data_IF_711308814325
#
_entry.id   IF_711308814325
#
_cell.length_a   1.000
_cell.length_b   1.000
_cell.length_c   1.000
_cell.angle_alpha   90.00
_cell.angle_beta   90.00
_cell.angle_gamma   90.00
#
_symmetry.space_group_name_H-M   'P 1'
#
loop_
_entity.id
_entity.type
_entity.pdbx_description
1 polymer ?
#
# COMPACT_ATOMS: atom_id res chain seq x y z
N UNK A 1 -13.88 2.77 -17.93
CA UNK A 1 -13.58 1.89 -17.90
C UNK A 1 -14.22 0.12 -17.46
N UNK A 2 -14.59 -0.19 -18.43
CA UNK A 2 -15.36 -1.50 -18.39
C UNK A 2 -14.58 -2.72 -17.30
N UNK A 3 -15.58 -3.03 -16.23
CA UNK A 3 -15.48 -3.94 -15.92
C UNK A 3 -13.37 -4.66 -14.49
N UNK A 4 -13.32 -3.22 -14.41
CA UNK A 4 -12.68 -3.87 -13.28
C UNK A 4 -13.49 -4.42 -12.14
N UNK A 5 -12.67 -4.95 -11.36
CA UNK A 5 -13.30 -5.12 -9.68
C UNK A 5 -13.83 -4.12 -8.65
N UNK A 6 -13.16 -3.00 -8.95
CA UNK A 6 -13.05 -1.36 -8.41
C UNK A 6 -14.67 -0.86 -9.15
N UNK A 7 -15.16 -1.11 -10.56
CA UNK A 7 -16.19 -0.70 -11.28
C UNK A 7 -17.48 -1.56 -11.08
N UNK A 8 -16.90 -3.34 -10.01
CA UNK A 8 -18.08 -3.66 -10.06
C UNK A 8 -18.56 -3.57 -8.75
N UNK A 9 -17.38 -3.07 -7.70
CA UNK A 9 -17.63 -2.48 -6.21
C UNK A 9 -18.43 -1.37 -6.28
N UNK A 10 -17.89 -0.18 -6.94
CA UNK A 10 -18.53 1.41 -7.42
C UNK A 10 -18.58 1.45 -8.90
N UNK A 11 -20.11 1.07 -8.88
CA UNK A 11 -20.15 0.85 -10.65
C UNK A 11 -19.78 3.04 -11.10
N UNK A 12 -19.59 3.01 -12.30
CA UNK A 12 -19.42 4.35 -12.57
C UNK A 12 -20.42 5.13 -12.55
N UNK A 13 -19.79 6.32 -11.74
CA UNK A 13 -20.63 7.75 -11.40
C UNK A 13 -21.08 8.13 -12.93
N UNK A 14 -22.36 8.30 -12.78
CA UNK A 14 -23.07 8.87 -13.69
C UNK A 14 -22.91 10.04 -13.96
N UNK A 15 -22.09 10.87 -14.32
CA UNK A 15 -21.42 11.83 -14.60
C UNK A 15 -22.82 13.31 -14.70
N UNK A 16 -23.70 12.61 -15.24
CA UNK A 16 -24.81 13.60 -15.11
C UNK A 16 -25.57 14.18 -13.77
N UNK A 17 -26.08 13.75 -12.90
CA UNK A 17 -27.06 14.13 -12.01
C UNK A 17 -26.42 14.47 -10.59
N UNK A 18 -25.70 13.98 -10.40
CA UNK A 18 -25.04 14.23 -8.86
C UNK A 18 -24.26 14.76 -8.37
N UNK A 19 -23.41 15.72 -9.71
CA UNK A 19 -22.69 16.89 -9.15
C UNK A 19 -23.69 18.07 -9.51
N UNK A 20 -24.70 18.20 -9.64
CA UNK A 20 -25.47 19.23 -9.60
C UNK A 20 -26.30 19.69 -8.28
N UNK A 21 -26.09 18.70 -7.32
CA UNK A 21 -26.95 18.96 -6.40
C UNK A 21 -25.89 18.84 -4.95
N UNK A 22 -26.03 20.07 -4.51
CA UNK A 22 -25.44 19.94 -3.13
C UNK A 22 -25.04 18.64 -2.16
N UNK A 23 -26.57 18.09 -1.79
CA UNK A 23 -27.15 17.13 -1.22
C UNK A 23 -26.89 16.14 -1.83
N UNK A 24 -26.65 15.57 -3.08
CA UNK A 24 -26.93 14.16 -3.98
C UNK A 24 -25.54 14.51 -3.98
N UNK A 25 -24.10 13.87 -2.99
CA UNK A 25 -23.35 13.54 -3.18
C UNK A 25 -23.11 11.80 -3.93
N UNK A 26 -22.32 12.28 -5.48
CA UNK A 26 -21.56 11.08 -5.82
C UNK A 26 -21.13 9.97 -4.85
N UNK A 27 -22.44 9.42 -4.28
CA UNK A 27 -22.25 8.06 -3.06
C UNK A 27 -21.79 7.52 -2.94
N UNK A 28 -21.57 6.66 -4.52
CA UNK A 28 -21.45 4.93 -4.28
C UNK A 28 -19.21 4.83 -3.57
N UNK A 29 -19.11 5.85 -3.79
CA UNK A 29 -17.76 6.04 -3.20
C UNK A 29 -17.52 7.04 -2.11
N UNK A 30 -18.61 7.23 -1.20
CA UNK A 30 -18.18 7.85 0.15
C UNK A 30 -17.35 7.01 1.14
N UNK A 31 -16.05 7.57 1.82
CA UNK A 31 -15.29 6.79 2.52
C UNK A 31 -16.36 6.53 3.89
N UNK A 32 -16.75 8.03 4.62
CA UNK A 32 -17.55 7.68 5.54
C UNK A 32 -19.22 6.38 6.02
N UNK A 33 -19.27 6.63 4.35
CA UNK A 33 -20.48 6.10 3.97
C UNK A 33 -20.36 4.20 4.15
N UNK A 34 -19.62 3.78 3.23
CA UNK A 34 -18.97 2.90 3.16
C UNK A 34 -17.90 2.25 4.29
N UNK A 35 -17.37 2.70 4.95
CA UNK A 35 -16.51 2.27 5.93
C UNK A 35 -17.32 2.12 7.38
N UNK A 36 -18.13 3.57 7.57
CA UNK A 36 -18.84 2.95 8.65
C UNK A 36 -20.32 2.70 9.01
N UNK A 37 -20.63 2.31 7.32
CA UNK A 37 -22.16 2.45 6.95
C UNK A 37 -23.04 3.13 6.88
N UNK A 38 -24.18 3.29 6.28
CA UNK A 38 -24.84 4.61 5.56
C UNK A 38 -25.23 5.12 6.47
N UNK A 39 -26.09 4.53 8.09
CA UNK A 39 -26.45 5.08 9.08
C UNK A 39 -25.50 6.13 9.29
N UNK A 40 -24.13 5.70 10.19
CA UNK A 40 -23.67 6.46 10.66
C UNK A 40 -22.51 7.67 9.70
N UNK A 41 -22.38 7.03 8.50
CA UNK A 41 -21.47 7.77 7.58
C UNK A 41 -22.07 9.35 6.98
N UNK A 42 -24.30 8.60 7.36
CA UNK A 42 -24.89 9.76 6.93
C UNK A 42 -24.71 10.88 7.61
N UNK A 43 -24.82 10.59 9.00
CA UNK A 43 -24.89 11.43 10.42
C UNK A 43 -23.50 12.70 10.57
N UNK A 44 -22.29 11.88 9.92
CA UNK A 44 -21.28 13.15 10.16
C UNK A 44 -20.78 13.44 8.74
N UNK A 45 -20.98 12.86 7.42
CA UNK A 45 -20.61 13.43 6.34
C UNK A 45 -21.30 14.52 5.42
N UNK A 46 -20.50 15.68 5.55
CA UNK A 46 -20.50 16.80 5.03
C UNK A 46 -21.03 17.00 3.99
N UNK A 47 -19.54 16.62 3.17
CA UNK A 47 -19.52 16.62 1.92
C UNK A 47 -18.28 15.96 1.13
N UNK A 48 -18.51 15.13 -0.27
CA UNK A 48 -17.02 14.88 -0.51
C UNK A 48 -16.11 15.31 -1.03
N UNK A 49 -14.90 14.96 -1.36
CA UNK A 49 -14.27 16.73 -1.80
C UNK A 49 -12.94 15.63 -2.39
N UNK A 50 -12.05 16.48 -2.81
CA UNK A 50 -11.16 15.47 -4.04
C UNK A 50 -9.81 16.97 -4.48
N UNK A 51 -8.74 16.58 -4.65
CA UNK A 51 -7.86 17.26 -5.45
C UNK A 51 -8.04 18.03 -6.66
N UNK A 52 -7.70 19.11 -6.65
CA UNK A 52 -8.03 19.99 -7.87
C UNK A 52 -8.35 19.23 -9.52
N UNK A 53 -9.80 19.87 -9.91
CA UNK A 53 -10.05 19.42 -10.76
C UNK A 53 -10.43 17.43 -10.93
N UNK A 54 -10.27 16.70 -10.09
CA UNK A 54 -10.53 15.68 -9.48
C UNK A 54 -11.89 15.30 -10.12
N UNK A 55 -12.30 14.01 -10.68
CA UNK A 55 -14.12 13.87 -10.76
C UNK A 55 -13.78 12.77 -9.91
N UNK A 56 -13.27 11.80 -9.22
CA UNK A 56 -13.27 11.25 -8.19
C UNK A 56 -13.29 11.05 -6.55
N UNK A 57 -13.35 12.12 -6.33
CA UNK A 57 -13.68 12.73 -5.21
C UNK A 57 -13.51 11.79 -4.24
N UNK A 58 -12.37 11.23 -3.56
CA UNK A 58 -12.13 10.45 -2.75
C UNK A 58 -12.00 10.48 -1.65
N UNK A 59 -12.45 12.42 -1.43
CA UNK A 59 -11.84 12.32 0.36
C UNK A 59 -13.34 12.59 1.11
N UNK A 60 -13.74 12.60 2.51
CA UNK A 60 -14.82 12.83 2.71
C UNK A 60 -14.12 14.02 3.65
N UNK A 61 -15.46 15.20 3.72
CA UNK A 61 -15.26 15.92 5.07
C UNK A 61 -16.71 15.35 5.89
N UNK A 62 -15.82 14.80 6.92
CA UNK A 62 -16.24 14.41 8.15
C UNK A 62 -16.88 15.31 9.44
N UNK A 63 -18.15 15.66 10.01
CA UNK A 63 -18.18 16.35 11.27
C UNK A 63 -18.92 15.53 12.63
N UNK A 64 -18.39 15.81 13.58
CA UNK A 64 -19.04 15.16 14.60
C UNK A 64 -18.98 15.63 16.36
N UNK A 65 -20.13 16.63 16.05
CA UNK A 65 -19.99 17.57 17.49
C UNK A 65 -19.90 16.75 18.35
N UNK A 66 -20.80 15.58 18.71
CA UNK A 66 -20.90 14.76 20.17
C UNK A 66 -19.39 14.24 20.18
N UNK A 67 -18.63 13.68 19.38
CA UNK A 67 -17.32 13.20 19.55
C UNK A 67 -16.03 14.10 19.84
N UNK A 68 -16.55 15.50 19.22
CA UNK A 68 -15.62 16.99 19.31
C UNK A 68 -15.88 16.99 20.71
N UNK A 69 -17.12 16.90 21.43
CA UNK A 69 -17.16 17.67 22.88
C UNK A 69 -16.78 16.34 24.05
N UNK A 70 -17.16 15.56 23.79
CA UNK A 70 -16.49 14.18 24.70
C UNK A 70 -15.18 13.92 24.68
N UNK A 71 -14.74 14.31 23.61
CA UNK A 71 -12.82 13.23 23.32
C UNK A 71 -12.46 14.37 23.23
N UNK A 72 -12.29 16.06 23.26
CA UNK A 72 -11.86 16.88 22.86
C UNK A 72 -10.86 17.19 21.66
N UNK A 73 -11.54 16.87 20.28
CA UNK A 73 -10.88 16.69 19.15
C UNK A 73 -11.57 17.67 18.21
N UNK A 74 -11.41 18.19 17.29
CA UNK A 74 -11.78 18.76 16.05
C UNK A 74 -12.72 18.71 15.46
N UNK A 75 -14.08 19.26 15.22
CA UNK A 75 -15.58 18.58 14.85
C UNK A 75 -15.23 17.98 13.43
N UNK A 76 -14.86 18.85 12.85
CA UNK A 76 -14.23 18.52 11.49
C UNK A 76 -12.79 18.07 11.14
N UNK A 77 -12.76 17.03 10.23
CA UNK A 77 -11.70 17.06 9.47
C UNK A 77 -11.92 16.26 8.14
N UNK A 78 -11.13 15.74 7.15
CA UNK A 78 -11.32 15.44 5.73
C UNK A 78 -10.61 14.12 6.23
N UNK A 79 -11.42 13.25 5.35
CA UNK A 79 -10.54 12.15 5.38
C UNK A 79 -10.72 11.20 4.62
N UNK A 80 -9.64 10.41 3.62
CA UNK A 80 -9.60 9.51 2.80
C UNK A 80 -9.89 8.12 2.90
N UNK A 81 -10.43 7.34 1.97
CA UNK A 81 -10.26 5.81 2.00
C UNK A 81 -11.02 5.33 3.24
N UNK A 82 -10.00 4.63 3.60
CA UNK A 82 -9.98 3.39 4.91
C UNK A 82 -9.56 4.18 6.08
N UNK A 83 -9.01 5.21 6.01
CA UNK A 83 -9.32 5.96 7.27
C UNK A 83 -10.21 5.77 8.27
N UNK A 84 -11.29 6.26 8.17
CA UNK A 84 -12.33 6.13 9.33
C UNK A 84 -12.58 4.56 9.45
N UNK A 85 -11.93 3.45 9.06
CA UNK A 85 -12.13 1.86 9.56
C UNK A 85 -11.21 2.04 10.43
N UNK A 86 -10.04 2.47 10.51
CA UNK A 86 -8.82 2.16 11.12
C UNK A 86 -8.88 2.06 13.28
N UNK A 87 -9.27 3.03 13.75
CA UNK A 87 -10.04 3.54 15.25
C UNK A 87 -10.64 2.44 16.04
N UNK A 88 -11.81 1.93 14.78
CA UNK A 88 -12.34 1.23 15.23
C UNK A 88 -11.82 0.04 15.86
N UNK A 89 -11.12 -0.51 14.79
CA UNK A 89 -10.56 -1.94 14.73
C UNK A 89 -9.67 -2.48 15.92
N UNK A 90 -9.41 -1.41 16.77
CA UNK A 90 -8.84 -1.35 18.04
C UNK A 90 -9.58 -2.61 18.84
N UNK A 91 -10.82 -2.07 18.58
CA UNK A 91 -11.99 -2.44 19.74
C UNK A 91 -13.15 -3.57 19.30
N UNK A 92 -12.05 -4.97 19.65
CA UNK A 92 -12.88 -6.23 19.18
C UNK A 92 -14.31 -5.99 19.48
N UNK A 93 -15.10 -5.59 20.25
CA UNK A 93 -16.70 -5.49 20.11
C UNK A 93 -17.32 -4.72 19.25
N UNK A 94 -16.51 -3.54 18.53
CA UNK A 94 -16.87 -3.16 17.48
C UNK A 94 -16.24 -2.87 16.25
N UNK A 95 -15.37 -4.04 15.80
CA UNK A 95 -14.18 -3.50 14.39
C UNK A 95 -14.71 -4.21 13.65
N UNK A 96 -15.78 -4.89 13.64
CA UNK A 96 -16.40 -5.70 12.50
C UNK A 96 -18.33 -4.68 12.56
N UNK A 97 -18.62 -4.27 13.37
CA UNK A 97 -20.06 -3.24 13.60
C UNK A 97 -19.84 -2.09 13.41
N UNK A 98 -19.76 -1.37 12.04
CA UNK A 98 -19.65 -0.49 11.33
C UNK A 98 -20.40 0.78 12.16
N UNK A 99 -21.71 0.07 12.00
CA UNK A 99 -23.46 0.59 12.23
C UNK A 99 -23.56 1.87 13.39
N UNK A 100 -22.41 0.95 14.20
CA UNK A 100 -22.48 1.65 15.92
C UNK A 100 -22.24 3.04 16.27
N UNK A 101 -22.87 3.93 16.85
CA UNK A 101 -22.00 5.35 17.44
C UNK A 101 -20.63 5.46 18.32
N UNK A 102 -20.41 4.41 18.22
CA UNK A 102 -19.01 3.78 18.86
C UNK A 102 -17.89 3.80 18.05
N UNK A 103 -18.48 2.66 16.77
CA UNK A 103 -17.56 2.51 16.02
C UNK A 103 -17.26 4.21 15.06
N UNK A 104 -18.33 5.15 14.88
CA UNK A 104 -17.85 6.52 14.24
C UNK A 104 -17.20 7.29 15.32
N UNK A 105 -17.53 6.88 16.68
CA UNK A 105 -16.50 7.90 17.20
C UNK A 105 -15.26 7.38 17.83
N UNK A 106 -14.66 6.00 17.49
CA UNK A 106 -13.49 5.70 17.45
C UNK A 106 -12.62 6.27 16.28
N UNK A 107 -13.47 5.81 15.27
CA UNK A 107 -13.15 6.30 13.93
C UNK A 107 -12.61 7.57 13.75
N UNK A 108 -13.29 8.79 13.95
CA UNK A 108 -12.84 9.89 14.70
C UNK A 108 -11.83 10.37 15.11
N UNK A 109 -11.98 10.27 16.60
CA UNK A 109 -10.95 10.16 17.93
C UNK A 109 -9.65 9.52 16.74
N UNK A 110 -9.67 8.02 16.50
CA UNK A 110 -8.29 7.66 15.96
C UNK A 110 -7.81 8.05 14.62
N UNK A 111 -8.59 9.07 13.90
CA UNK A 111 -7.73 9.90 12.50
C UNK A 111 -7.19 10.74 13.22
N UNK A 112 -7.91 11.48 13.74
CA UNK A 112 -6.97 13.41 14.24
C UNK A 112 -6.42 12.59 15.40
N UNK A 113 -5.84 11.93 15.96
CA UNK A 113 -5.03 12.07 17.33
C UNK A 113 -4.01 11.19 16.63
N UNK A 114 -4.05 10.18 15.35
CA UNK A 114 -3.45 10.07 14.25
C UNK A 114 -2.31 11.07 13.50
N UNK A 115 -3.23 11.81 12.82
CA UNK A 115 -2.90 12.83 11.90
C UNK A 115 -1.81 14.21 13.00
N UNK A 116 -2.54 14.68 14.25
CA UNK A 116 -2.17 15.56 15.10
C UNK A 116 -1.04 14.94 15.72
N UNK A 117 -0.07 14.01 15.93
CA UNK A 117 0.42 13.41 16.35
C UNK A 117 1.55 12.76 15.05
N UNK A 118 1.09 12.85 14.34
CA UNK A 118 2.11 12.39 12.90
C UNK A 118 2.12 10.66 13.00
N UNK A 119 1.28 10.13 13.19
CA UNK A 119 1.23 8.73 13.55
C UNK A 119 1.06 7.71 12.57
N UNK A 120 1.83 7.47 11.51
CA UNK A 120 1.55 6.76 10.15
C UNK A 120 1.06 5.45 10.33
N UNK A 121 -0.34 5.18 10.44
CA UNK A 121 -1.24 3.78 10.65
C UNK A 121 -1.19 2.72 9.80
N UNK A 122 -0.19 3.34 8.53
CA UNK A 122 -0.18 2.18 7.40
C UNK A 122 -1.49 1.24 7.30
N UNK A 123 -2.59 2.42 7.12
CA UNK A 123 -3.82 1.12 6.80
C UNK A 123 -4.62 0.24 7.17
N UNK A 124 -4.22 0.99 8.98
CA UNK A 124 -4.89 0.13 10.69
C UNK A 124 -4.17 -1.64 10.17
N UNK A 125 -2.78 -1.50 10.12
CA UNK A 125 -1.84 -2.63 10.31
C UNK A 125 -1.84 -2.44 11.71
N UNK A 126 -1.23 -1.20 12.50
CA UNK A 126 -0.76 -1.28 14.14
C UNK A 126 -1.83 -1.73 14.88
N UNK A 127 -3.10 -1.07 14.15
CA UNK A 127 -4.32 -1.45 15.19
C UNK A 127 -4.92 -2.90 15.01
N UNK A 128 -4.49 -3.40 14.23
CA UNK A 128 -4.65 -5.09 13.66
C UNK A 128 -3.94 -5.74 14.66
N UNK A 129 -2.68 -5.16 14.65
CA UNK A 129 -1.30 -5.97 15.87
C UNK A 129 -1.68 -5.63 16.77
N UNK A 130 -2.01 -4.91 17.76
CA UNK A 130 -2.19 -3.96 18.52
C UNK A 130 -3.56 -5.03 19.65
N UNK A 131 -4.60 -4.86 18.55
CA UNK A 131 -5.61 -6.01 18.37
C UNK A 131 -5.35 -6.67 19.06
N UNK A 132 -4.39 -7.46 17.85
CA UNK A 132 -4.32 -9.64 18.04
C UNK A 132 -3.52 -9.84 19.12
N UNK A 133 -2.20 -9.03 19.49
CA UNK A 133 -1.91 -8.87 21.09
C UNK A 133 -2.61 -8.86 22.18
N UNK A 134 -3.58 -8.09 22.31
CA UNK A 134 -4.76 -7.97 23.23
C UNK A 134 -5.64 -8.96 23.08
N UNK A 135 -6.62 -9.43 22.17
CA UNK A 135 -7.32 -10.47 22.02
C UNK A 135 -6.62 -12.04 22.26
N UNK A 136 -5.18 -12.44 22.37
CA UNK A 136 -4.34 -13.18 22.89
C UNK A 136 -3.87 -13.11 23.80
N UNK A 137 -4.02 -12.17 24.78
CA UNK A 137 -3.80 -11.97 26.04
C UNK A 137 -2.09 -11.98 25.69
N UNK A 138 -1.79 -11.56 24.71
CA UNK A 138 0.12 -11.14 24.39
C UNK A 138 0.20 -10.37 25.08
N UNK A 139 0.04 -9.17 25.58
CA UNK A 139 0.33 -7.82 26.02
C UNK A 139 0.59 -7.92 27.76
N UNK A 140 -0.07 -9.04 28.21
CA UNK A 140 0.29 -9.21 29.89
C UNK A 140 1.31 -10.46 30.16
N UNK A 141 1.64 -11.32 29.08
CA UNK A 141 2.99 -12.11 28.91
C UNK A 141 4.08 -11.00 28.88
N UNK A 142 3.84 -10.18 27.99
CA UNK A 142 5.47 -9.66 27.38
C UNK A 142 5.72 -8.16 27.89
N UNK A 143 4.54 -7.23 28.55
CA UNK A 143 5.13 -6.48 29.26
C UNK A 143 5.43 -6.23 30.86
N UNK A 144 6.20 -5.48 31.26
CA UNK A 144 6.44 -5.67 32.58
C UNK A 144 5.14 -5.47 33.32
N UNK A 145 4.84 -5.97 34.73
CA UNK A 145 3.35 -5.81 35.37
C UNK A 145 3.32 -4.01 35.56
N UNK A 146 4.27 -3.44 36.17
CA UNK A 146 4.15 -2.07 36.59
C UNK A 146 3.12 -1.01 35.19
N UNK A 147 3.97 -1.62 33.74
CA UNK A 147 3.68 -0.93 32.78
C UNK A 147 2.04 -0.98 32.26
N UNK A 148 1.81 -2.59 31.96
CA UNK A 148 0.56 -3.66 32.31
C UNK A 148 -0.29 -3.12 32.79
N UNK A 149 0.21 -2.20 34.03
CA UNK A 149 -1.30 -2.52 34.82
C UNK A 149 -1.34 -0.76 34.94
N UNK A 150 -0.29 0.25 34.46
CA UNK A 150 -0.88 1.46 33.50
C UNK A 150 -2.00 1.72 32.58
N UNK A 151 -1.93 0.61 31.51
CA UNK A 151 -2.60 0.82 30.60
C UNK A 151 -3.86 0.55 30.76
N UNK A 152 -4.98 1.59 30.46
CA UNK A 152 -6.58 1.92 30.64
C UNK A 152 -7.34 0.62 30.07
N UNK A 153 -7.12 -1.11 30.12
CA UNK A 153 -7.52 -1.41 29.27
C UNK A 153 -8.69 -1.74 29.47
N UNK A 154 -9.75 -1.32 30.28
CA UNK A 154 -11.03 -1.24 30.64
C UNK A 154 -11.71 -0.64 29.42
N UNK A 155 -10.74 0.73 28.98
CA UNK A 155 -11.62 1.42 27.78
C UNK A 155 -11.99 0.62 26.66
N UNK A 156 -10.85 -0.13 26.42
CA UNK A 156 -11.12 -1.16 25.21
C UNK A 156 -12.41 -2.07 25.60
N UNK A 157 -12.48 -2.36 26.52
CA UNK A 157 -13.94 -3.09 26.96
C UNK A 157 -15.31 -2.09 26.58
N UNK A 158 -15.44 -0.77 27.04
CA UNK A 158 -16.28 -0.05 27.24
C UNK A 158 -16.13 0.82 25.91
N UNK A 159 -15.66 0.50 25.05
CA UNK A 159 -15.29 0.85 23.64
C UNK A 159 -15.24 2.23 23.58
N UNK A 160 -14.77 3.12 24.39
CA UNK A 160 -14.04 4.63 24.90
C UNK A 160 -13.26 4.68 23.95
N UNK A 161 -13.26 5.48 23.02
CA UNK A 161 -12.58 6.11 21.80
C UNK A 161 -11.25 6.88 22.38
N UNK A 162 -11.52 7.43 24.03
CA UNK A 162 -10.21 8.07 24.40
C UNK A 162 -9.21 7.13 25.16
N UNK A 163 -9.05 5.71 24.64
CA UNK A 163 -8.07 4.85 24.59
C UNK A 163 -7.16 4.92 23.69
N UNK A 164 -7.46 5.17 22.72
CA UNK A 164 -6.73 5.78 20.87
C UNK A 164 -5.91 7.11 21.51
N UNK A 165 -6.56 8.14 21.88
CA UNK A 165 -5.11 9.15 22.52
C UNK A 165 -4.34 8.87 23.36
N UNK A 166 -4.55 7.82 24.37
CA UNK A 166 -3.57 7.20 25.18
C UNK A 166 -2.40 6.37 24.49
N UNK A 167 -2.92 5.38 23.23
CA UNK A 167 -2.26 4.27 22.51
C UNK A 167 -1.67 5.44 21.91
N UNK A 168 -2.31 6.34 20.93
CA UNK A 168 -1.16 6.47 20.07
C UNK A 168 -0.40 7.83 20.62
N UNK A 169 -0.56 8.33 21.96
CA UNK A 169 0.51 8.98 22.22
C UNK A 169 1.88 8.23 22.96
N UNK A 170 1.47 7.45 23.83
CA UNK A 170 2.48 6.25 24.06
C UNK A 170 3.02 5.59 22.58
N UNK A 171 2.86 5.35 21.35
CA UNK A 171 4.03 4.99 20.36
C UNK A 171 4.27 6.19 19.61
N UNK A 172 3.68 7.27 19.44
CA UNK A 172 4.32 8.80 19.28
C UNK A 172 5.45 9.29 20.10
N UNK A 173 5.82 9.13 21.32
CA UNK A 173 6.67 9.37 21.97
C UNK A 173 7.52 8.16 22.88
N UNK A 174 7.31 7.03 22.40
CA UNK A 174 8.04 5.91 22.64
C UNK A 174 7.94 5.52 24.14
N UNK A 175 6.77 5.99 24.84
CA UNK A 175 6.56 5.25 26.31
C UNK A 175 6.47 4.31 26.55
N UNK A 176 7.07 3.70 27.13
CA UNK A 176 7.21 2.14 27.53
C UNK A 176 7.59 1.38 26.59
N UNK A 177 7.42 0.02 27.21
CA UNK A 177 7.65 -0.94 26.04
C UNK A 177 7.06 -1.38 24.88
N UNK A 178 5.69 -0.91 25.37
CA UNK A 178 4.54 -1.15 24.61
C UNK A 178 4.70 -0.14 23.21
N UNK A 179 4.76 1.58 23.34
CA UNK A 179 4.84 2.47 22.59
C UNK A 179 5.95 2.77 21.76
N UNK A 180 7.42 1.89 22.19
CA UNK A 180 8.47 2.22 22.10
C UNK A 180 8.33 0.74 20.22
N UNK A 181 7.80 -0.24 20.94
CA UNK A 181 8.11 -1.62 19.89
C UNK A 181 6.87 -1.43 18.93
N UNK A 182 5.85 -1.09 19.34
CA UNK A 182 5.09 -0.80 18.12
C UNK A 182 5.07 -0.07 17.32
N UNK A 183 6.25 1.13 17.70
CA UNK A 183 6.58 2.47 16.62
C UNK A 183 7.46 1.56 16.08
N UNK A 184 8.21 0.70 15.96
CA UNK A 184 9.36 0.04 14.62
C UNK A 184 9.24 -0.83 14.38
N UNK A 185 7.80 -1.38 13.93
CA UNK A 185 6.96 -2.17 13.22
C UNK A 185 6.93 -3.75 14.34
N UNK A 186 5.74 -4.03 13.45
CA UNK A 186 5.37 -5.69 13.76
C UNK A 186 6.80 -6.83 13.96
N UNK A 187 7.46 -7.07 12.81
CA UNK A 187 8.67 -7.67 12.81
C UNK A 187 9.25 -7.58 14.26
N UNK A 188 9.74 -6.75 14.53
CA UNK A 188 10.99 -6.22 15.31
C UNK A 188 10.43 -5.85 16.45
N UNK A 189 8.38 -5.44 16.74
CA UNK A 189 8.06 -5.84 18.10
C UNK A 189 7.92 -7.37 18.57
N UNK A 190 7.81 -8.07 17.45
CA UNK A 190 7.81 -10.01 17.69
C UNK A 190 9.01 -10.74 17.85
N UNK A 191 10.29 -9.82 17.54
CA UNK A 191 11.76 -10.27 17.52
C UNK A 191 12.47 -9.74 18.95
N UNK A 192 11.42 -8.70 19.65
CA UNK A 192 11.93 -8.21 20.67
C UNK A 192 10.86 -9.27 22.15
N UNK A 193 9.62 -9.29 21.87
CA UNK A 193 9.17 -10.56 22.35
C UNK A 193 9.20 -11.28 22.83
N UNK A 194 9.94 -12.20 21.42
CA UNK A 194 10.33 -13.77 21.72
C UNK A 194 8.93 -14.35 21.04
N UNK A 195 7.65 -13.42 20.35
CA UNK A 195 6.94 -13.91 20.08
C UNK A 195 6.93 -14.97 18.46
N UNK A 196 6.98 -16.41 18.39
CA UNK A 196 7.30 -17.01 17.38
C UNK A 196 6.35 -16.44 16.08
N UNK A 197 6.66 -16.12 14.91
CA UNK A 197 6.07 -15.77 13.45
C UNK A 197 4.79 -16.98 13.28
N UNK A 198 5.29 -17.97 13.70
CA UNK A 198 3.81 -19.16 13.91
C UNK A 198 2.65 -18.82 15.12
N UNK A 199 2.89 -18.08 15.52
CA UNK A 199 1.74 -17.53 16.12
C UNK A 199 1.42 -16.06 15.81
N UNK A 200 1.73 -15.88 15.15
CA UNK A 200 1.17 -14.39 14.30
C UNK A 200 0.87 -14.58 13.32
N UNK A 201 1.60 -15.31 12.02
CA UNK A 201 1.40 -14.98 10.45
C UNK A 201 -0.21 -15.86 10.34
N UNK A 202 -0.74 -16.77 11.04
CA UNK A 202 -2.10 -17.14 10.63
C UNK A 202 -2.73 -16.51 10.51
N UNK A 203 -2.78 -15.23 10.63
CA UNK A 203 -3.99 -14.25 10.13
C UNK A 203 -3.61 -13.62 8.45
N UNK A 204 -4.24 -13.89 7.96
CA UNK A 204 -3.91 -13.39 5.98
C UNK A 204 -4.45 -11.95 6.14
N UNK A 205 -4.80 -11.32 6.85
CA UNK A 205 -4.89 -9.59 7.23
C UNK A 205 -3.46 -9.31 7.60
N UNK A 206 -2.63 -10.18 7.97
CA UNK A 206 -0.98 -9.67 8.16
C UNK A 206 -0.38 -9.62 7.03
N UNK A 207 0.20 -8.49 5.77
CA UNK A 207 0.50 -8.14 4.92
C UNK A 207 2.35 -8.02 5.33
N UNK A 208 3.33 -8.43 5.91
CA UNK A 208 4.36 -8.43 5.60
C UNK A 208 5.26 -8.42 4.87
N UNK A 209 5.73 -7.44 4.19
CA UNK A 209 6.37 -7.44 3.18
C UNK A 209 8.23 -6.87 3.25
N UNK A 210 9.28 -7.01 2.70
CA UNK A 210 10.54 -6.11 3.13
C UNK A 210 10.19 -6.07 4.28
N UNK A 211 10.76 -5.70 5.00
CA UNK A 211 11.05 -4.87 6.07
C UNK A 211 9.87 -4.55 7.19
N UNK A 212 9.47 -5.95 6.98
CA UNK A 212 8.25 -5.97 7.72
C UNK A 212 7.15 -4.75 7.77
N UNK A 213 7.02 -3.91 6.92
CA UNK A 213 6.34 -2.87 6.22
C UNK A 213 4.93 -3.50 5.98
N UNK A 214 4.04 -3.32 6.34
CA UNK A 214 3.08 -3.86 6.01
C UNK A 214 1.91 -3.22 4.89
N UNK A 215 1.78 -3.95 3.71
CA UNK A 215 1.55 -2.99 2.12
C UNK A 215 -0.08 -3.20 2.23
N UNK A 216 -0.08 -1.98 2.39
CA UNK A 216 -1.65 -1.83 1.69
C UNK A 216 -1.87 -1.71 0.23
N UNK A 217 -3.13 -2.25 -0.57
CA UNK A 217 -3.01 -2.37 -2.09
C UNK A 217 -1.78 -3.56 -2.65
N UNK A 218 -1.43 -4.39 -1.78
CA UNK A 218 -0.73 -5.08 -2.09
C UNK A 218 -0.64 -5.66 -3.60
N UNK A 219 0.26 -5.91 -4.31
CA UNK A 219 -0.26 -6.13 -6.03
C UNK A 219 -0.34 -7.78 -5.79
N UNK A 220 -0.49 -8.73 -4.98
CA UNK A 220 -0.14 -10.20 -5.24
C UNK A 220 -1.33 -10.68 -6.42
N UNK A 221 -2.37 -10.14 -6.71
CA UNK A 221 -3.15 -10.41 -7.89
C UNK A 221 -2.26 -10.18 -9.35
N UNK A 222 -1.46 -9.42 -9.37
CA UNK A 222 0.19 -9.37 -10.48
C UNK A 222 0.88 -10.53 -10.22
N UNK A 223 0.58 -11.94 -9.36
CA UNK A 223 1.43 -13.04 -9.42
C UNK A 223 2.75 -12.52 -9.03
N UNK A 224 3.92 -12.98 -10.00
CA UNK A 224 5.54 -13.01 -10.17
C UNK A 224 6.22 -11.06 -9.33
N UNK A 225 4.99 -10.73 -10.74
CA UNK A 225 5.16 -9.05 -10.56
C UNK A 225 4.90 -8.41 -9.19
N UNK A 226 3.75 -8.99 -9.01
CA UNK A 226 3.09 -8.16 -7.79
C UNK A 226 4.16 -8.54 -6.30
N UNK A 227 4.67 -9.62 -6.36
CA UNK A 227 5.28 -10.35 -5.09
C UNK A 227 6.59 -9.41 -5.22
N UNK A 228 7.53 -9.43 -6.10
CA UNK A 228 8.72 -8.83 -6.01
C UNK A 228 8.66 -7.27 -6.03
N UNK A 229 7.37 -6.45 -6.69
CA UNK A 229 7.07 -5.60 -6.47
C UNK A 229 6.80 -4.94 -4.92
N UNK A 230 6.52 -5.82 -3.84
CA UNK A 230 5.73 -5.87 -2.80
C UNK A 230 6.84 -5.43 -1.93
N UNK A 231 7.87 -6.46 -2.22
CA UNK A 231 9.11 -6.07 -1.46
C UNK A 231 10.53 -5.76 -1.63
N UNK A 232 10.43 -4.73 -2.50
CA UNK A 232 10.96 -3.90 -3.23
C UNK A 232 11.18 -2.43 -2.58
N UNK A 233 9.34 -2.25 -2.27
CA UNK A 233 9.34 -0.49 -1.99
C UNK A 233 9.26 -0.90 -0.55
N UNK A 234 9.73 0.21 0.27
CA UNK A 234 9.29 0.69 1.63
C UNK A 234 8.37 1.33 2.08
N UNK A 235 7.67 1.30 1.21
CA UNK A 235 6.10 1.61 1.62
C UNK A 235 4.73 1.31 0.68
N UNK A 236 3.76 1.45 0.54
CA UNK A 236 2.82 0.61 0.00
C UNK A 236 3.29 0.86 -1.86
N UNK A 237 3.30 -0.11 -2.56
CA UNK A 237 3.65 -0.30 -3.90
C UNK A 237 2.60 0.36 -4.85
N UNK A 238 1.61 1.08 -4.28
CA UNK A 238 0.14 1.47 -5.25
C UNK A 238 0.19 1.57 -6.31
N UNK A 239 0.43 0.77 -7.36
CA UNK A 239 -0.14 1.51 -8.73
C UNK A 239 -0.99 1.02 -9.14
N UNK A 240 -2.12 1.51 -8.70
CA UNK A 240 -3.57 1.20 -9.00
C UNK A 240 -4.32 1.00 -10.54
N UNK A 241 -3.18 1.90 -11.18
CA UNK A 241 -3.61 1.51 -13.04
C UNK A 241 -3.11 0.44 -13.22
N UNK A 242 -1.86 -0.95 -12.96
CA UNK A 242 -1.31 -1.62 -13.58
C UNK A 242 -2.23 -2.77 -12.26
N UNK A 243 -2.71 -2.70 -11.32
CA UNK A 243 -3.64 -3.16 -10.63
C UNK A 243 -4.53 -3.51 -11.08
N UNK A 244 -5.34 -2.77 -11.59
CA UNK A 244 -6.81 -1.97 -12.21
C UNK A 244 -7.35 -3.29 -13.47
N UNK A 245 -5.72 -2.83 -14.70
CA UNK A 245 -5.90 -3.47 -15.60
C UNK A 245 -5.89 -5.20 -15.60
N UNK A 246 -4.67 -5.82 -14.38
CA UNK A 246 -4.88 -6.78 -14.14
C UNK A 246 -6.20 -7.51 -13.71
N UNK A 247 -7.14 -6.98 -12.70
CA UNK A 247 -8.16 -7.36 -12.07
C UNK A 247 -9.56 -6.55 -13.34
N UNK A 248 -8.47 -6.29 -14.50
CA UNK A 248 -10.33 -5.86 -15.55
C UNK A 248 -10.99 -6.91 -15.97
N UNK A 249 -11.74 -6.86 -16.12
CA UNK A 249 -13.02 -8.08 -16.97
C UNK A 249 -12.62 -7.88 -18.58
N UNK A 250 -11.49 -7.52 -19.02
CA UNK A 250 -11.07 -7.68 -19.83
C UNK A 250 -10.53 -9.14 -20.21
N UNK A 251 -10.95 -9.54 -21.57
CA UNK A 251 -10.64 -10.97 -21.71
C UNK A 251 -8.69 -10.66 -22.02
N UNK A 252 -8.37 -12.24 -21.60
CA UNK A 252 -7.36 -12.32 -21.72
C UNK A 252 -6.12 -11.88 -22.45
N UNK A 253 -6.25 -12.36 -23.93
CA UNK A 253 -5.89 -12.20 -25.05
C UNK A 253 -6.10 -10.77 -25.50
N UNK A 254 -7.37 -9.88 -24.98
CA UNK A 254 -7.30 -8.23 -25.37
C UNK A 254 -5.72 -7.95 -24.37
N UNK A 255 -5.86 -8.53 -22.70
CA UNK A 255 -4.76 -8.05 -21.94
C UNK A 255 -3.53 -8.09 -22.70
N UNK A 256 -3.21 -9.12 -23.00
CA UNK A 256 -2.37 -9.73 -23.74
C UNK A 256 -1.59 -8.66 -24.88
N UNK A 257 -3.21 -8.07 -25.68
CA UNK A 257 -2.20 -7.28 -26.64
C UNK A 257 -1.43 -6.08 -26.11
N UNK A 258 -2.64 -5.68 -25.20
CA UNK A 258 -1.78 -4.60 -24.35
C UNK A 258 -0.51 -4.50 -23.79
N UNK A 259 -0.39 -5.73 -23.10
CA UNK A 259 1.16 -5.86 -22.73
C UNK A 259 1.80 -6.08 -23.65
N UNK A 260 1.94 -6.65 -24.96
CA UNK A 260 2.33 -6.48 -26.34
C UNK A 260 3.00 -4.79 -26.39
N UNK A 261 2.03 -3.89 -26.37
CA UNK A 261 2.42 -2.44 -26.66
C UNK A 261 3.13 -1.80 -25.41
N UNK A 262 2.64 -2.46 -24.41
CA UNK A 262 3.36 -1.61 -23.46
C UNK A 262 4.60 -2.37 -22.97
N UNK A 263 5.09 -3.36 -23.03
CA UNK A 263 6.13 -4.38 -22.53
C UNK A 263 6.55 -5.19 -23.12
N UNK A 264 6.28 -4.94 -24.53
CA UNK A 264 6.60 -6.39 -25.78
C UNK A 264 6.91 -7.28 -25.80
N UNK A 265 5.70 -7.87 -24.80
CA UNK A 265 5.54 -9.16 -25.08
C UNK A 265 4.18 -9.61 -24.25
N UNK A 266 3.20 -10.37 -24.66
CA UNK A 266 2.10 -10.81 -24.37
C UNK A 266 2.14 -11.78 -23.17
N UNK A 267 3.31 -12.25 -22.67
CA UNK A 267 3.51 -13.10 -22.11
C UNK A 267 3.93 -12.45 -20.47
N UNK A 268 4.37 -11.18 -20.42
CA UNK A 268 4.42 -10.11 -19.30
C UNK A 268 3.20 -10.48 -18.20
N UNK A 269 1.59 -10.92 -18.95
CA UNK A 269 0.57 -11.04 -18.16
C UNK A 269 0.22 -12.08 -17.89
N UNK A 270 -0.61 -12.63 -16.99
CA UNK A 270 -1.32 -14.03 -16.74
C UNK A 270 -2.71 -13.05 -15.69
N UNK A 271 -3.17 -14.14 -16.02
CA UNK A 271 -5.13 -14.33 -15.28
C UNK A 271 -4.18 -14.22 -13.78
N UNK A 272 -5.12 -13.99 -13.08
CA UNK A 272 -5.24 -13.73 -11.70
C UNK A 272 -5.75 -15.45 -10.94
N UNK A 273 -3.94 -15.54 -10.36
CA UNK A 273 -4.37 -16.92 -10.05
C UNK A 273 -4.41 -18.11 -10.70
N UNK A 274 -3.87 -17.69 -11.96
CA UNK A 274 -3.30 -19.18 -13.44
C UNK A 274 -2.19 -18.35 -14.03
N UNK A 275 -0.79 -18.70 -13.12
CA UNK A 275 0.33 -18.05 -13.69
C UNK A 275 1.04 -18.71 -14.16
N UNK A 276 1.72 -18.65 -15.22
CA UNK A 276 2.87 -19.38 -15.65
C UNK A 276 4.22 -19.10 -15.37
N UNK A 277 5.14 -19.87 -15.49
CA UNK A 277 6.27 -19.27 -15.08
C UNK A 277 7.05 -18.10 -14.86
N UNK A 278 7.91 -17.57 -14.32
CA UNK A 278 8.39 -16.17 -14.31
C UNK A 278 9.47 -16.15 -15.32
N UNK A 279 9.59 -15.32 -16.56
CA UNK A 279 10.43 -14.70 -17.77
C UNK A 279 10.55 -13.29 -17.43
N UNK A 280 11.73 -12.96 -18.59
CA UNK A 280 12.03 -11.70 -18.58
C UNK A 280 11.02 -10.82 -19.19
N UNK A 281 9.92 -10.91 -19.97
CA UNK A 281 8.53 -9.79 -19.97
C UNK A 281 7.97 -9.22 -19.07
N UNK A 282 7.41 -10.18 -17.71
CA UNK A 282 7.64 -10.03 -16.51
C UNK A 282 7.48 -8.91 -15.59
N UNK A 283 9.60 -9.28 -15.37
CA UNK A 283 10.25 -8.53 -15.15
C UNK A 283 10.48 -6.82 -15.66
N UNK A 284 10.50 -7.00 -17.16
CA UNK A 284 9.99 -5.50 -17.90
C UNK A 284 9.32 -5.09 -17.63
N UNK A 285 8.16 -5.30 -17.66
CA UNK A 285 6.82 -4.96 -17.03
C UNK A 285 7.14 -4.12 -15.12
N UNK A 286 7.51 -5.44 -14.34
CA UNK A 286 7.96 -5.01 -12.84
C UNK A 286 9.14 -3.80 -13.14
N UNK A 287 10.22 -3.75 -14.05
CA UNK A 287 10.51 -2.34 -13.98
C UNK A 287 9.96 -1.23 -14.47
N UNK A 288 8.80 -1.34 -15.52
CA UNK A 288 7.66 -0.06 -15.87
C UNK A 288 6.96 0.35 -15.09
N UNK A 289 6.68 -0.51 -14.42
CA UNK A 289 5.56 -0.12 -13.00
C UNK A 289 6.65 0.36 -11.94
N UNK A 290 7.64 0.04 -12.20
CA UNK A 290 8.47 0.87 -11.08
C UNK A 290 8.67 2.73 -11.07
N UNK A 291 9.12 2.24 -12.62
CA UNK A 291 9.80 3.44 -13.07
C UNK A 291 7.97 4.95 -13.12
N UNK A 292 6.65 4.21 -13.85
CA UNK A 292 5.59 5.05 -13.19
C UNK A 292 5.45 5.19 -11.88
N UNK A 293 5.36 4.37 -11.00
CA UNK A 293 5.04 4.53 -9.76
C UNK A 293 5.78 5.45 -9.46
N UNK A 294 7.23 5.80 -8.97
CA UNK A 294 8.07 6.85 -8.55
C UNK A 294 7.82 8.12 -9.37
N UNK A 295 7.78 8.39 -10.51
CA UNK A 295 7.28 9.15 -11.72
C UNK A 295 5.64 10.07 -10.89
N UNK A 296 5.20 9.01 -10.84
CA UNK A 296 3.91 9.37 -10.15
C UNK A 296 4.21 10.03 -8.78
N UNK A 297 4.98 10.09 -8.02
CA UNK A 297 4.89 10.50 -6.10
C UNK A 297 5.83 11.52 -6.78
N UNK A 298 7.14 11.74 -7.56
CA UNK A 298 7.65 13.39 -8.22
C UNK A 298 7.04 14.46 -8.39
N UNK A 299 5.95 13.71 -9.54
CA UNK A 299 5.04 14.86 -10.54
C UNK A 299 3.56 15.12 -9.52
N UNK A 300 3.22 14.52 -8.13
CA UNK A 300 2.11 14.27 -7.34
C UNK A 300 0.93 13.96 -8.50
N UNK A 301 1.01 13.29 -9.13
CA UNK A 301 -0.11 11.93 -10.11
C UNK A 301 -0.62 11.14 -8.94
N UNK A 302 -1.64 10.86 -8.90
CA UNK A 302 -2.72 10.25 -8.41
C UNK A 302 -2.35 8.99 -8.81
N UNK A 303 -2.20 7.69 -8.10
CA UNK A 303 -1.85 6.16 -9.12
C UNK A 303 -3.24 5.57 -8.99
N UNK A 304 -4.18 6.06 -8.66
CA UNK A 304 -5.89 5.72 -9.16
C UNK A 304 -6.04 5.99 -10.10
N UNK A 305 -5.82 7.38 -11.32
CA UNK A 305 -5.94 8.00 -11.87
C UNK A 305 -4.50 7.21 -13.56
N UNK A 306 -3.39 7.44 -12.66
CA UNK A 306 -2.28 7.04 -13.72
C UNK A 306 -1.83 5.22 -13.28
N UNK A 307 -1.20 4.99 -13.90
CA UNK A 307 -0.91 5.07 -15.46
C UNK A 307 -1.71 4.87 -16.19
N UNK A 308 -2.27 5.39 -17.42
CA UNK A 308 -3.37 4.78 -18.42
C UNK A 308 -3.12 3.69 -19.21
N UNK A 309 -2.77 2.72 -18.75
CA UNK A 309 -3.22 1.51 -19.90
C UNK A 309 -3.65 0.66 -20.53
N UNK A 310 -4.95 1.43 -19.87
CA UNK A 310 -6.00 0.89 -20.56
C UNK A 310 -7.20 2.27 -20.81
N UNK A 311 -7.79 2.10 -22.03
CA UNK A 311 -9.02 2.95 -22.40
C UNK A 311 -9.78 2.50 -22.51
N UNK A 312 -10.84 3.34 -22.63
CA UNK A 312 -12.51 2.88 -22.64
C UNK A 312 -12.54 2.55 -24.03
N UNK A 313 -11.74 2.60 -25.28
CA UNK A 313 -12.34 2.80 -26.95
C UNK A 313 -12.01 1.51 -26.95
N UNK A 314 -12.72 0.58 -28.04
CA UNK A 314 -12.73 -0.40 -28.11
C UNK A 314 -12.39 -0.15 -29.46
N UNK A 315 -12.21 0.50 -30.39
CA UNK A 315 -11.96 0.98 -31.65
C UNK A 315 -10.45 0.57 -31.58
N UNK A 316 -9.66 1.12 -30.55
CA UNK A 316 -8.36 0.57 -30.03
C UNK A 316 -7.62 -0.34 -29.59
N UNK A 317 -8.32 -1.38 -29.47
CA UNK A 317 -8.50 -2.64 -28.59
C UNK A 317 -8.19 -2.70 -27.20
N UNK A 318 -8.43 -1.32 -26.36
CA UNK A 318 -8.35 -0.71 -25.30
C UNK A 318 -7.56 -0.84 -24.78
N UNK A 319 -5.95 0.15 -25.45
CA UNK A 319 -4.80 0.77 -25.36
C UNK A 319 -5.06 1.77 -25.16
N UNK A 320 -4.35 2.24 -23.78
CA UNK A 320 -4.19 3.40 -23.10
C UNK A 320 -2.84 4.34 -24.14
N UNK A 321 -2.45 4.92 -23.08
CA UNK A 321 -1.60 5.97 -23.68
C UNK A 321 -0.33 6.01 -22.91
N UNK A 322 0.84 5.29 -23.19
CA UNK A 322 1.94 5.27 -22.62
C UNK A 322 2.59 6.68 -22.51
N UNK A 323 2.27 7.36 -23.03
CA UNK A 323 3.54 8.58 -22.62
C UNK A 323 2.16 9.86 -22.39
N UNK A 324 1.28 9.73 -21.76
CA UNK A 324 0.24 10.58 -20.90
C UNK A 324 0.54 11.48 -20.17
N UNK A 325 1.53 11.32 -19.55
CA UNK A 325 2.34 11.53 -17.93
C UNK A 325 3.32 12.51 -19.04
N UNK A 326 4.02 12.33 -20.04
CA UNK A 326 4.68 12.83 -20.64
C UNK A 326 4.12 14.29 -21.16
N UNK A 327 3.09 14.25 -21.99
CA UNK A 327 1.93 15.01 -22.84
C UNK A 327 1.60 16.08 -21.96
N UNK A 328 1.10 15.61 -20.60
CA UNK A 328 0.82 16.60 -19.47
C UNK A 328 2.49 17.37 -18.71
N UNK A 329 3.26 16.58 -18.39
CA UNK A 329 4.66 17.24 -17.95
C UNK A 329 5.09 18.42 -19.16
N UNK A 330 5.54 18.18 -20.80
CA UNK A 330 5.48 18.51 -21.55
C UNK A 330 4.67 20.12 -21.63
N UNK A 331 3.28 19.95 -21.47
CA UNK A 331 2.91 20.88 -21.81
C UNK A 331 2.41 22.15 -21.00
N UNK A 332 2.77 21.41 -19.26
CA UNK A 332 3.08 22.50 -18.60
C UNK A 332 4.27 23.03 -18.26
N UNK A 333 5.86 22.41 -17.80
CA UNK A 333 6.64 22.66 -18.06
C UNK A 333 7.55 23.68 -19.46
N UNK A 334 7.13 23.31 -20.35
CA UNK A 334 7.47 23.71 -22.23
C UNK A 334 8.77 23.17 -22.44
N UNK A 335 8.99 21.78 -21.66
CA UNK A 335 10.35 20.92 -21.83
C UNK A 335 10.17 19.79 -22.44
N UNK A 336 10.38 19.49 -23.66
CA UNK A 336 10.73 18.71 -24.74
C UNK A 336 11.31 17.24 -23.94
N UNK A 337 10.39 16.67 -23.00
CA UNK A 337 11.33 15.56 -22.56
C UNK A 337 10.50 14.35 -23.24
N UNK A 338 10.94 13.24 -23.15
CA UNK A 338 10.50 11.83 -23.76
C UNK A 338 9.91 11.10 -22.67
N UNK A 339 8.57 10.58 -23.28
CA UNK A 339 8.63 9.02 -22.14
C UNK A 339 9.54 8.40 -21.25
N UNK A 340 10.34 7.96 -22.41
CA UNK A 340 11.53 7.42 -21.75
C UNK A 340 12.42 8.23 -20.80
N UNK A 341 12.68 9.52 -20.82
CA UNK A 341 13.54 10.16 -20.29
C UNK A 341 12.74 9.89 -18.69
N UNK A 342 11.32 10.16 -18.59
CA UNK A 342 10.54 10.25 -17.38
C UNK A 342 10.90 9.05 -16.58
N UNK A 343 9.96 7.74 -17.33
CA UNK A 343 10.77 6.63 -16.69
C UNK A 343 12.35 6.28 -16.32
N UNK A 344 13.29 7.20 -16.62
CA UNK A 344 14.88 7.12 -16.70
C UNK A 344 14.74 7.80 -15.22
N UNK A 345 13.83 8.30 -15.31
CA UNK A 345 13.94 9.52 -13.56
C UNK A 345 13.27 8.89 -12.18
N UNK A 346 12.37 7.92 -12.75
CA UNK A 346 11.84 7.02 -11.82
C UNK A 346 12.09 6.10 -11.26
N UNK A 347 12.93 5.43 -12.60
CA UNK A 347 14.53 4.70 -11.64
C UNK A 347 15.48 4.92 -11.40
N UNK A 348 15.73 6.50 -11.35
CA UNK A 348 17.02 6.80 -10.78
C UNK A 348 16.48 7.61 -9.38
N UNK A 349 15.45 7.77 -9.01
CA UNK A 349 14.76 8.04 -8.11
C UNK A 349 14.27 6.83 -7.02
N UNK A 350 13.78 5.41 -7.64
CA UNK A 350 14.07 3.88 -7.25
C UNK A 350 15.16 3.53 -6.80
N UNK A 351 16.32 4.03 -7.34
CA UNK A 351 17.77 3.27 -6.95
C UNK A 351 18.41 4.21 -5.86
N UNK A 352 18.08 5.35 -6.08
CA UNK A 352 19.07 6.28 -5.13
C UNK A 352 17.82 5.96 -3.61
N UNK A 353 17.08 5.83 -3.61
CA UNK A 353 16.17 5.35 -2.51
C UNK A 353 16.39 3.87 -1.92
N UNK A 354 16.94 2.70 -3.08
CA UNK A 354 17.34 1.93 -2.63
C UNK A 354 18.76 1.62 -1.81
N UNK A 355 20.14 2.38 -2.40
CA UNK A 355 20.73 2.96 -1.86
C UNK A 355 20.73 3.71 -0.21
N UNK A 356 19.69 4.94 -0.18
CA UNK A 356 19.53 5.39 1.22
C UNK A 356 19.16 4.30 2.03
N UNK A 357 18.23 3.24 1.52
CA UNK A 357 17.95 2.25 2.73
C UNK A 357 18.83 1.22 3.06
N UNK A 358 19.91 1.14 2.15
CA UNK A 358 21.31 0.44 1.90
C UNK A 358 21.98 0.74 3.52
N UNK A 359 22.76 2.48 3.22
CA UNK A 359 22.74 3.09 3.99
C UNK A 359 22.01 3.15 5.88
N UNK A 360 20.96 3.26 5.94
CA UNK A 360 19.92 3.24 7.18
C UNK A 360 20.07 2.35 7.54
N UNK A 361 19.88 0.93 6.85
CA UNK A 361 20.13 0.08 7.84
C UNK A 361 21.60 -0.76 7.78
N UNK A 362 22.08 -0.19 7.30
CA UNK A 362 23.77 -0.44 7.20
C UNK A 362 23.70 -1.87 6.84
N UNK A 363 23.58 -2.14 5.76
CA UNK A 363 23.04 -3.46 4.93
C UNK A 363 23.00 -3.84 3.63
N UNK A 364 24.45 -4.64 3.18
CA UNK A 364 24.55 -4.70 1.55
C UNK A 364 23.56 -6.21 1.36
N UNK A 365 23.67 -7.02 2.02
CA UNK A 365 22.68 -8.33 1.46
C UNK A 365 21.25 -8.13 1.90
N UNK A 366 20.65 -6.77 1.03
CA UNK A 366 19.06 -6.36 0.75
C UNK A 366 18.10 -7.94 0.62
N UNK A 367 18.95 -8.39 -0.21
CA UNK A 367 18.06 -10.26 -0.97
C UNK A 367 17.55 -11.19 0.66
N UNK A 368 18.47 -11.01 1.73
CA UNK A 368 18.03 -12.04 2.79
C UNK A 368 17.36 -10.89 4.06
N UNK A 369 17.82 -9.68 4.05
CA UNK A 369 17.28 -9.09 5.15
C UNK A 369 16.27 -8.02 4.67
N UNK A 370 16.43 -7.13 4.04
CA UNK A 370 15.50 -6.57 3.66
C UNK A 370 13.66 -6.99 2.38
N UNK A 371 14.23 -7.99 1.52
CA UNK A 371 13.20 -8.49 0.26
C UNK A 371 12.61 -9.27 0.49
N UNK A 372 12.38 -9.48 1.86
CA UNK A 372 11.31 -10.86 1.90
C UNK A 372 9.66 -11.11 1.77
N UNK A 373 9.26 -11.48 1.76
CA UNK A 373 7.64 -12.24 1.31
C UNK A 373 7.32 -12.89 2.75
N UNK A 374 5.93 -12.64 2.94
CA UNK A 374 5.18 -14.03 3.95
C UNK A 374 5.43 -15.01 3.63
N UNK A 375 5.21 -16.13 4.36
CA UNK A 375 5.41 -17.73 4.13
C UNK A 375 4.01 -17.81 3.86
N UNK A 376 3.11 -17.18 4.17
CA UNK A 376 1.22 -17.45 3.88
C UNK A 376 0.93 -17.80 2.53
N UNK A 377 1.78 -16.70 1.53
CA UNK A 377 1.48 -16.92 0.28
C UNK A 377 1.68 -18.08 -0.55
N UNK A 378 2.22 -19.09 -0.02
CA UNK A 378 2.52 -20.37 -0.27
C UNK A 378 2.03 -21.74 0.55
N UNK A 379 1.04 -20.91 1.78
CA UNK A 379 0.33 -22.06 2.38
C UNK A 379 -0.56 -22.01 2.88
N UNK A 380 -1.31 -20.71 3.15
CA UNK A 380 -2.65 -19.89 3.55
C UNK A 380 -3.29 -19.33 2.61
N UNK A 381 -2.84 -19.70 1.23
CA UNK A 381 -3.78 -18.49 0.11
C UNK A 381 -4.99 -19.34 0.21
N UNK A 382 -5.41 -20.12 0.17
CA UNK A 382 -6.64 -20.72 -0.26
C UNK A 382 -8.00 -19.40 -0.08
N UNK A 383 -7.70 -18.67 0.59
CA UNK A 383 -9.01 -17.43 0.53
C UNK A 383 -8.46 -16.30 0.37
N UNK A 384 -7.59 -16.17 -0.51
CA UNK A 384 -7.00 -14.90 -1.63
C UNK A 384 -7.49 -15.36 -3.00
N UNK A 385 -8.05 -14.65 -3.43
CA UNK A 385 -8.21 -14.30 -5.42
C UNK A 385 -7.34 -14.79 -5.65
N UNK A 386 -6.11 -14.26 -5.67
CA UNK A 386 -5.04 -13.81 -6.43
C UNK A 386 -4.33 -15.26 -6.35
N UNK A 387 -4.38 -16.47 -5.47
CA UNK A 387 -3.75 -17.69 -4.69
C UNK A 387 -4.36 -19.00 -4.99
N UNK A 388 -6.26 -18.59 -5.18
CA UNK A 388 -6.99 -19.46 -5.07
C UNK A 388 -8.04 -19.87 -6.25
N UNK A 389 -7.79 -18.77 -7.37
CA UNK A 389 -7.84 -18.78 -8.64
C UNK A 389 -7.59 -19.26 -9.87
N UNK A 390 -7.86 -20.92 -10.07
CA UNK A 390 -7.50 -21.49 -10.57
C UNK A 390 -6.20 -22.66 -10.19
N UNK A 391 -5.76 -23.46 -10.84
CA UNK A 391 -5.23 -24.77 -10.58
C UNK A 391 -3.77 -24.19 -10.01
N UNK A 392 -3.03 -23.87 -10.79
CA UNK A 392 -1.66 -23.02 -10.83
C UNK A 392 -1.46 -22.34 -9.47
N UNK A 393 -0.39 -22.58 -8.51
CA UNK A 393 0.13 -21.73 -7.23
C UNK A 393 0.73 -20.92 -7.62
N UNK A 394 1.32 -19.90 -6.86
CA UNK A 394 2.73 -19.21 -7.36
C UNK A 394 3.71 -20.17 -6.49
N UNK A 395 4.69 -20.47 -7.28
CA UNK A 395 6.09 -21.42 -6.78
C UNK A 395 6.83 -20.53 -5.97
N UNK A 396 7.84 -21.07 -4.87
CA UNK A 396 8.62 -20.12 -4.19
C UNK A 396 9.75 -19.96 -5.08
N UNK A 397 9.91 -21.20 -5.57
CA UNK A 397 11.42 -21.08 -6.12
C UNK A 397 11.24 -20.54 -7.48
N UNK A 398 10.09 -19.97 -7.92
CA UNK A 398 10.13 -19.19 -9.14
C UNK A 398 9.68 -17.78 -8.97
N UNK A 399 9.25 -17.50 -7.74
CA UNK A 399 9.72 -15.96 -6.90
C UNK A 399 11.29 -15.81 -6.80
N UNK A 400 11.90 -16.76 -6.57
CA UNK A 400 13.66 -16.50 -6.08
C UNK A 400 14.20 -16.28 -7.62
N UNK A 401 13.65 -16.71 -8.64
CA UNK A 401 14.24 -16.82 -9.21
C UNK A 401 13.62 -15.18 -10.95
N UNK A 402 12.65 -14.94 -9.84
CA UNK A 402 12.32 -13.69 -10.65
C UNK A 402 13.10 -12.81 -9.83
N UNK A 403 13.37 -12.81 -8.54
CA UNK A 403 14.60 -11.58 -8.14
C UNK A 403 16.07 -11.61 -9.19
N UNK A 404 16.13 -13.12 -9.16
CA UNK A 404 17.45 -13.19 -10.22
C UNK A 404 17.04 -12.69 -11.56
N UNK A 405 16.10 -12.57 -12.02
CA UNK A 405 16.13 -12.14 -13.43
C UNK A 405 15.82 -10.52 -12.94
N UNK A 406 15.18 -10.16 -12.24
CA UNK A 406 15.06 -8.47 -12.20
C UNK A 406 16.17 -7.66 -12.09
N UNK A 407 17.29 -8.09 -11.11
CA UNK A 407 18.21 -7.95 -10.86
C UNK A 407 19.38 -7.93 -11.50
N UNK A 408 19.17 -8.94 -11.90
CA UNK A 408 20.16 -8.88 -13.77
C UNK A 408 20.08 -7.62 -14.28
N UNK A 409 18.57 -7.79 -14.59
CA UNK A 409 17.52 -6.75 -16.21
C UNK A 409 18.44 -5.19 -15.82
N UNK A 410 18.32 -5.10 -14.40
CA UNK A 410 18.90 -4.02 -13.96
C UNK A 410 20.19 -3.75 -13.31
N UNK A 411 21.16 -4.45 -13.72
CA UNK A 411 22.41 -4.60 -13.02
C UNK A 411 22.66 -4.56 -11.66
N UNK A 412 21.82 -4.61 -10.97
CA UNK A 412 22.27 -5.06 -9.81
C UNK A 412 22.35 -6.40 -9.20
N UNK A 413 23.18 -6.76 -7.91
CA UNK A 413 23.94 -7.73 -7.75
C UNK A 413 22.24 -8.93 -7.72
N UNK A 414 22.44 -9.59 -8.07
CA UNK A 414 21.77 -11.11 -7.57
C UNK A 414 21.57 -11.54 -6.14
N UNK A 415 22.84 -11.82 -5.79
CA UNK A 415 22.86 -12.50 -4.70
C UNK A 415 22.64 -11.63 -3.49
N UNK A 416 22.85 -10.30 -3.39
CA UNK A 416 22.87 -9.53 -2.26
C UNK A 416 21.51 -8.72 -2.93
N UNK A 417 20.83 -8.25 -3.57
CA UNK A 417 19.99 -7.44 -4.10
C UNK A 417 20.43 -5.96 -3.91
N UNK A 418 21.66 -5.60 -4.37
CA UNK A 418 22.59 -4.30 -4.09
C UNK A 418 22.58 -3.77 -5.76
N UNK A 419 22.58 -2.55 -5.80
CA UNK A 419 22.81 -1.85 -7.26
C UNK A 419 24.27 -2.29 -7.20
N UNK A 420 24.92 -2.46 -8.69
CA UNK A 420 26.62 -2.42 -8.51
C UNK A 420 26.97 -1.35 -8.89
N UNK A 421 28.13 -0.80 -9.13
CA UNK A 421 28.64 0.66 -9.43
C UNK A 421 28.31 0.94 -11.00
N UNK A 422 28.22 0.11 -11.78
CA UNK A 422 27.86 -0.06 -13.22
C UNK A 422 25.93 0.15 -13.20
N UNK A 423 25.19 0.02 -12.24
CA UNK A 423 23.82 0.57 -12.21
C UNK A 423 23.54 1.77 -12.06
N UNK A 424 24.64 2.59 -11.05
CA UNK A 424 25.00 3.81 -10.45
C UNK A 424 25.01 4.48 -11.94
N UNK A 425 26.28 3.89 -12.44
CA UNK A 425 26.39 4.95 -13.83
C UNK A 425 25.56 4.98 -15.06
N UNK A 426 25.04 3.71 -15.40
CA UNK A 426 23.77 3.75 -16.25
C UNK A 426 22.63 4.75 -16.22
N UNK A 427 22.60 5.08 -14.89
CA UNK A 427 21.12 5.98 -14.47
C UNK A 427 21.79 7.90 -13.93
N UNK A 428 22.80 7.96 -14.08
CA UNK A 428 23.78 9.21 -13.52
C UNK A 428 23.20 9.13 -12.48
N UNK A 429 23.61 8.41 -11.56
CA UNK A 429 23.82 8.18 -10.06
C UNK A 429 25.57 8.17 -9.42
N UNK A 430 26.39 8.23 -10.21
CA UNK A 430 27.78 8.36 -9.67
C UNK A 430 28.22 9.17 -8.33
N UNK A 431 27.91 9.85 -8.45
CA UNK A 431 27.96 10.27 -7.38
C UNK A 431 27.52 9.73 -5.61
N UNK A 432 26.87 8.72 -5.77
CA UNK A 432 26.73 8.31 -4.89
C UNK A 432 27.53 6.89 -5.00
N UNK A 433 28.52 6.52 -5.68
CA UNK A 433 29.14 5.37 -5.50
C UNK A 433 30.48 6.04 -4.33
N UNK A 434 31.11 6.87 -4.41
CA UNK A 434 32.16 7.13 -2.96
C UNK A 434 31.37 6.82 -1.84
N UNK A 435 30.60 7.05 -1.92
CA UNK A 435 29.90 7.15 -0.20
C UNK A 435 29.55 5.79 0.35
N UNK A 436 28.72 4.90 -0.89
CA UNK A 436 28.23 3.82 -0.42
C UNK A 436 29.47 2.68 -0.28
N UNK A 437 30.95 3.04 -1.50
CA UNK A 437 31.98 2.51 -1.17
C UNK A 437 32.54 2.62 -0.31
N UNK A 438 32.71 4.11 0.66
CA UNK A 438 32.82 3.67 1.54
C UNK A 438 32.45 3.31 2.91
N UNK A 439 31.29 2.90 2.85
CA UNK A 439 30.32 2.10 3.69
C UNK A 439 30.44 0.37 3.24
N UNK A 440 31.09 0.11 2.42
CA UNK A 440 31.31 -1.13 2.21
C UNK A 440 29.51 -1.69 1.62
N UNK A 441 29.01 -1.14 0.98
CA UNK A 441 27.97 -1.10 0.87
C UNK A 441 27.83 -1.38 -1.45
N UNK A 442 28.82 -1.42 -2.05
CA UNK A 442 28.97 -1.86 -2.56
C UNK A 442 29.40 -3.82 -3.35
N UNK A 443 28.48 -4.12 -3.91
CA UNK A 443 28.46 -5.81 -3.86
C UNK A 443 30.29 -5.58 -4.66
N UNK A 444 31.10 -7.01 -4.47
CA UNK A 444 32.25 -7.43 -4.61
C UNK A 444 32.38 -7.19 -6.16
N UNK A 445 33.03 -7.35 -7.08
CA UNK A 445 33.81 -7.50 -8.45
C UNK A 445 34.05 -9.28 -8.14
#
# INVERSE_FOLDING_TARGET
MPGNVWQKANPPITLGEDMRSPNKISYRWCASQFFLGKPQGLKIQVRNNGCYSCPLRCYSIVEDEEAAARYHINKMTEQTCMSLYFGRVIFPKIATKRDLPAARQASMVGIQTMDDLGVWCNYGQLHRDFKKMYVKGLWKKVLPEKEYNSIPWQKIEDCDASFLQDLFQRIAYRQGEMGKWLGESTPYMLGHFGIPESDWSTDKSTNYWGLGHPKHHANEDDGQVGVVLNCLYNRDPMCHGTVNFTRSGLPINVKKQIAEHFWGSGDAVDEVGDYTPTNEAKMRRLRWIICRKELHDMLGLCSWMAPWVVSPNKSENYIGDDDMEGKVYRALTGRNTTAKQLDDAGFRAFTLHRAYTMREMNEINMRKNHDFYPAWIFTDAKDKPAFTKGTIRMDQGDIEKSFDIFFKLINWDPATGAPTEQAYKDINLEFVIPVMQKEGLIPGK
#
